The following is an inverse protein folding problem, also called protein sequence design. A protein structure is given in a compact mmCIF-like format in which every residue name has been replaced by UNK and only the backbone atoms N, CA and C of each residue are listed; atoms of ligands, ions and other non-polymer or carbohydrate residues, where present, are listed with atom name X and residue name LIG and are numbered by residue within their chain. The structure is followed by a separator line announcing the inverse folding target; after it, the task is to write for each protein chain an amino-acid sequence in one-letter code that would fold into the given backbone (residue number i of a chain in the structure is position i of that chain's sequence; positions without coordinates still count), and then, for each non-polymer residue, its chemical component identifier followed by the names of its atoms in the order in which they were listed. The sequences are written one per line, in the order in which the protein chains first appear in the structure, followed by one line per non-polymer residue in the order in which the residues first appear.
data_IF_333339416894
#
_entry.id   IF_333339416894
#
_cell.length_a   1.000
_cell.length_b   1.000
_cell.length_c   1.000
_cell.angle_alpha   90.00
_cell.angle_beta   90.00
_cell.angle_gamma   90.00
#
_symmetry.space_group_name_H-M   'P 1'
#
loop_
_entity.id
_entity.type
_entity.pdbx_description
1 polymer ?
#
# COMPACT_ATOMS: atom_id res chain seq x y z
N UNK A 1 11.99 15.74 14.09
CA UNK A 1 12.58 15.20 12.83
C UNK A 1 11.48 15.42 12.10
N UNK A 2 11.49 15.38 10.62
CA UNK A 2 10.19 15.09 9.89
C UNK A 2 10.01 13.72 9.42
N UNK A 3 9.15 13.87 9.29
CA UNK A 3 9.09 12.28 8.75
C UNK A 3 7.68 12.22 7.57
N UNK A 4 8.46 12.08 6.21
CA UNK A 4 7.62 11.90 5.38
C UNK A 4 7.45 10.91 4.74
N UNK A 5 6.09 10.52 5.28
CA UNK A 5 5.36 9.32 5.14
C UNK A 5 4.31 9.57 4.66
N UNK A 6 3.81 8.60 3.96
CA UNK A 6 2.38 8.82 2.73
C UNK A 6 1.47 7.91 3.58
N UNK A 7 0.31 8.07 3.80
CA UNK A 7 -1.13 7.55 4.18
C UNK A 7 -0.75 6.22 3.00
N UNK A 8 -1.11 5.38 3.47
CA UNK A 8 -1.05 4.08 2.77
C UNK A 8 -2.50 3.23 3.33
N UNK A 9 -3.37 2.42 2.73
CA UNK A 9 -4.56 1.59 2.97
C UNK A 9 -4.26 0.26 2.46
N UNK A 10 -4.73 -1.02 3.19
CA UNK A 10 -4.08 -2.32 2.81
C UNK A 10 -5.53 -2.80 2.65
N UNK A 11 -5.93 -3.47 1.49
CA UNK A 11 -7.40 -3.77 1.64
C UNK A 11 -7.07 -5.39 1.51
N UNK A 12 -7.62 -6.47 2.84
CA UNK A 12 -7.38 -8.00 2.79
C UNK A 12 -8.24 -8.60 2.31
N UNK A 13 -8.35 -9.75 2.63
CA UNK A 13 -9.56 -10.78 1.68
C UNK A 13 -10.64 -10.59 2.60
N UNK A 14 -10.23 -10.48 4.13
CA UNK A 14 -11.90 -10.73 4.69
C UNK A 14 -12.35 -9.48 4.32
N UNK A 15 -12.21 -8.64 3.48
CA UNK A 15 -12.83 -7.12 4.43
C UNK A 15 -12.27 -6.22 4.74
N UNK A 16 -11.11 -6.66 5.39
CA UNK A 16 -10.55 -5.58 6.35
C UNK A 16 -10.08 -4.35 5.47
N UNK A 17 -9.37 -3.36 6.37
CA UNK A 17 -9.01 -2.51 5.49
C UNK A 17 -8.00 -1.83 6.76
N UNK A 18 -6.49 -1.91 6.65
CA UNK A 18 -5.16 -1.92 7.37
C UNK A 18 -4.71 -0.28 6.60
N UNK A 19 -4.96 0.60 7.90
CA UNK A 19 -4.26 1.74 7.45
C UNK A 19 -2.74 1.87 8.54
N UNK A 20 -1.87 2.81 7.59
CA UNK A 20 -0.19 2.89 7.75
C UNK A 20 -0.45 3.76 7.22
N UNK A 21 1.38 4.27 7.43
CA UNK A 21 2.57 4.94 6.32
C UNK A 21 3.20 4.22 5.62
N UNK A 22 3.67 4.47 4.32
CA UNK A 22 4.16 4.10 3.61
C UNK A 22 5.68 4.77 3.50
N UNK A 23 6.60 5.34 2.51
CA UNK A 23 7.69 5.25 2.19
C UNK A 23 6.84 6.52 1.54
N UNK A 24 7.35 7.77 1.18
CA UNK A 24 6.97 8.63 -0.15
C UNK A 24 7.13 8.11 -1.40
N UNK A 25 8.54 7.28 -1.74
CA UNK A 25 8.52 6.69 -2.68
C UNK A 25 7.50 6.18 -3.44
N UNK A 26 7.02 5.08 -2.70
CA UNK A 26 5.64 5.06 -3.20
C UNK A 26 4.90 5.41 -4.33
N UNK A 27 5.06 6.76 -3.66
CA UNK A 27 3.72 7.13 -5.21
C UNK A 27 4.38 7.36 -6.11
N UNK A 28 5.33 6.89 -6.44
CA UNK A 28 6.15 6.70 -7.74
C UNK A 28 6.18 5.47 -8.60
N UNK A 29 5.43 5.11 -7.45
CA UNK A 29 4.67 3.60 -8.20
C UNK A 29 3.31 3.58 -9.58
N UNK A 30 3.91 2.79 -10.10
CA UNK A 30 2.37 3.22 -10.65
C UNK A 30 1.73 1.64 -10.75
N UNK A 31 0.08 1.91 -10.84
CA UNK A 31 -0.82 1.93 -10.89
C UNK A 31 -0.92 0.09 -10.86
N UNK A 32 -0.92 -0.90 -10.15
CA UNK A 32 -0.70 -2.35 -11.07
C UNK A 32 0.60 -2.73 -10.51
N UNK A 33 1.52 -1.88 -9.80
CA UNK A 33 2.79 -3.05 -9.22
C UNK A 33 2.65 -3.72 -8.12
N UNK A 34 3.49 -4.53 -7.71
CA UNK A 34 3.36 -5.77 -7.48
C UNK A 34 4.52 -5.37 -6.37
N UNK A 35 4.14 -5.21 -5.15
CA UNK A 35 5.23 -4.98 -3.60
C UNK A 35 5.33 -6.41 -3.01
N UNK A 36 6.27 -6.64 -1.91
CA UNK A 36 6.38 -7.28 -1.05
C UNK A 36 6.09 -6.90 0.32
N UNK A 37 5.89 -6.54 1.48
CA UNK A 37 5.60 -6.29 2.54
C UNK A 37 5.58 -7.41 3.35
N UNK A 38 6.77 -6.88 4.05
CA UNK A 38 6.95 -7.99 4.84
C UNK A 38 5.96 -8.57 5.79
N UNK A 39 4.86 -7.78 6.43
CA UNK A 39 3.84 -8.46 7.21
C UNK A 39 2.20 -8.98 6.64
N UNK A 40 2.57 -8.83 5.01
CA UNK A 40 1.39 -9.28 4.30
C UNK A 40 1.58 -10.20 3.50
N UNK A 41 2.74 -9.33 2.71
CA UNK A 41 2.99 -10.69 1.58
C UNK A 41 2.70 -9.81 0.44
N UNK A 42 2.72 -10.32 -0.32
CA UNK A 42 2.61 -9.37 -1.70
C UNK A 42 1.00 -8.37 -1.88
N UNK A 43 1.28 -7.27 -2.45
CA UNK A 43 0.31 -6.29 -2.50
C UNK A 43 0.74 -5.99 -3.79
N UNK A 44 -0.95 -5.37 -4.03
CA UNK A 44 -0.45 -4.58 -5.65
C UNK A 44 -1.46 -3.25 -5.67
N UNK A 45 -0.62 -2.74 -5.74
CA UNK A 45 -1.21 -1.02 -5.78
C UNK A 45 -2.41 -0.94 -6.32
N UNK A 46 -3.35 -0.17 -6.38
CA UNK A 46 -4.67 -0.18 -6.66
C UNK A 46 -5.07 1.51 -6.79
N UNK A 47 -4.30 1.82 -6.40
CA UNK A 47 -4.86 3.59 -6.78
C UNK A 47 -4.10 3.82 -5.55
N UNK A 48 -3.74 5.66 -6.21
CA UNK A 48 -2.77 6.79 -5.90
C UNK A 48 -3.23 8.02 -5.61
N UNK A 49 -4.22 8.24 -5.93
CA UNK A 49 -5.12 9.47 -6.05
C UNK A 49 -4.70 10.59 -5.37
N UNK A 50 -5.42 9.60 -3.70
CA UNK A 50 -5.22 10.98 -2.31
C UNK A 50 -4.27 10.28 -2.00
N UNK A 51 -4.24 9.44 -1.67
CA UNK A 51 -3.58 7.81 -0.89
C UNK A 51 -3.33 6.76 -1.61
N UNK A 52 -1.95 5.66 -0.94
CA UNK A 52 -1.84 4.77 -1.57
C UNK A 52 -2.69 3.51 -1.02
N UNK A 53 -3.61 3.05 -1.96
CA UNK A 53 -4.39 1.77 -1.63
C UNK A 53 -3.71 0.77 -2.14
N UNK A 54 -3.66 -0.41 -1.75
CA UNK A 54 -2.70 -1.59 -1.65
C UNK A 54 -3.92 -2.65 -1.56
N UNK A 55 -4.13 -3.40 -2.18
CA UNK A 55 -4.78 -4.71 -2.19
C UNK A 55 -4.02 -6.05 -2.08
N UNK A 56 -4.31 -6.47 -0.73
CA UNK A 56 -3.45 -7.85 -0.61
C UNK A 56 -4.04 -8.85 -1.41
N UNK A 57 -3.20 -9.15 -2.40
CA UNK A 57 -3.08 -10.73 -2.88
C UNK A 57 -2.15 -11.97 -2.36
N UNK A 58 -2.77 -12.66 -1.84
CA UNK A 58 -2.10 -13.90 -1.34
C UNK A 58 -2.15 -14.93 -2.41
N UNK A 59 -1.00 -15.25 -2.20
CA UNK A 59 -0.47 -15.76 -3.30
C UNK A 59 0.20 -15.92 -4.18
#
# INVERSE_FOLDING_TARGET
CLQDYMDCAVMKPDGTVDQGYCDPQCKNLDVGTILQFERYGFCRLDSKKDKLVFVYGHQ
#
